data_IF_817788099558
#
_entry.id   IF_817788099558
#
_cell.length_a   1.000
_cell.length_b   1.000
_cell.length_c   1.000
_cell.angle_alpha   90.00
_cell.angle_beta   90.00
_cell.angle_gamma   90.00
#
_symmetry.space_group_name_H-M   'P 1'
#
loop_
_entity.id
_entity.type
_entity.pdbx_description
1 polymer ?
#
# COMPACT_ATOMS: atom_id res chain seq x y z
N UNK A 1 7.69 -21.68 -31.35
CA UNK A 1 8.35 -21.57 -30.09
C UNK A 1 8.39 -20.18 -29.96
N UNK A 2 8.20 -19.16 -28.89
CA UNK A 2 8.54 -18.33 -28.31
C UNK A 2 9.99 -18.14 -28.14
N UNK A 3 10.82 -17.13 -28.66
CA UNK A 3 12.06 -16.75 -28.34
C UNK A 3 11.99 -16.24 -26.55
N UNK A 4 13.21 -16.47 -26.05
CA UNK A 4 13.60 -15.72 -24.99
C UNK A 4 13.64 -14.02 -24.97
N UNK A 5 13.81 -13.76 -26.37
CA UNK A 5 13.71 -12.29 -26.32
C UNK A 5 12.07 -11.71 -26.01
N UNK A 6 11.03 -12.94 -26.99
CA UNK A 6 9.63 -12.48 -26.86
C UNK A 6 9.07 -12.60 -25.61
N UNK A 7 9.68 -13.25 -24.64
CA UNK A 7 9.16 -13.74 -23.20
C UNK A 7 9.73 -12.65 -22.75
N UNK A 8 10.53 -11.50 -22.84
CA UNK A 8 11.25 -10.37 -22.06
C UNK A 8 10.39 -9.21 -22.70
N UNK A 9 9.90 -8.85 -23.74
CA UNK A 9 8.68 -7.79 -24.16
C UNK A 9 7.68 -7.99 -23.31
N UNK A 10 7.31 -9.05 -23.50
CA UNK A 10 5.74 -9.25 -22.73
C UNK A 10 6.03 -9.51 -21.35
N UNK A 11 7.23 -9.38 -20.81
CA UNK A 11 7.42 -9.08 -18.76
C UNK A 11 7.53 -7.80 -18.47
N UNK A 12 7.87 -7.33 -20.19
CA UNK A 12 8.19 -5.28 -19.87
C UNK A 12 7.03 -4.78 -19.41
N UNK A 13 5.46 -5.18 -20.05
CA UNK A 13 4.55 -4.87 -20.01
C UNK A 13 3.89 -5.20 -19.01
N UNK A 14 4.17 -6.30 -18.18
CA UNK A 14 3.43 -6.89 -16.95
C UNK A 14 3.26 -5.69 -15.35
N UNK A 15 2.94 -5.75 -14.95
CA UNK A 15 3.07 -4.93 -13.60
C UNK A 15 3.50 -5.72 -12.80
N UNK A 16 4.84 -4.99 -12.45
CA UNK A 16 5.91 -5.08 -11.18
C UNK A 16 5.09 -4.45 -10.21
N UNK A 17 5.92 -5.55 -8.66
CA UNK A 17 6.26 -4.88 -7.67
C UNK A 17 6.89 -5.73 -6.95
N UNK A 18 8.05 -4.90 -6.11
CA UNK A 18 9.00 -5.58 -5.14
C UNK A 18 9.01 -5.45 -3.65
N UNK A 19 9.36 -6.19 -3.03
CA UNK A 19 9.30 -6.58 -1.50
C UNK A 19 10.87 -6.75 -1.01
N UNK A 20 11.20 -6.01 0.07
CA UNK A 20 12.35 -6.51 0.57
C UNK A 20 12.00 -7.75 1.66
N UNK A 21 12.95 -8.93 2.03
CA UNK A 21 12.52 -9.97 2.34
C UNK A 21 14.22 -10.26 3.20
N UNK A 22 14.56 -10.22 4.07
CA UNK A 22 15.24 -10.43 4.86
C UNK A 22 16.86 -9.89 4.14
N UNK A 23 16.52 -8.25 4.05
CA UNK A 23 17.72 -7.63 3.18
C UNK A 23 17.93 -7.88 1.51
N UNK A 24 16.73 -8.78 1.14
CA UNK A 24 17.15 -9.00 -0.58
C UNK A 24 15.68 -8.65 -0.91
N UNK A 25 16.06 -7.72 -1.90
CA UNK A 25 14.74 -7.02 -2.79
C UNK A 25 14.18 -8.13 -3.91
N UNK A 26 12.92 -8.47 -3.45
CA UNK A 26 12.33 -10.08 -4.88
C UNK A 26 11.26 -8.69 -5.66
N UNK A 27 11.09 -8.78 -6.68
CA UNK A 27 10.21 -8.68 -7.73
C UNK A 27 9.42 -9.95 -8.02
N UNK A 28 8.02 -9.28 -8.01
CA UNK A 28 7.11 -9.92 -8.87
C UNK A 28 6.26 -9.30 -9.70
N UNK A 29 5.73 -10.22 -10.48
CA UNK A 29 4.77 -10.07 -11.64
C UNK A 29 3.31 -10.46 -11.57
N UNK A 30 2.05 -9.51 -11.98
CA UNK A 30 0.78 -9.75 -12.33
C UNK A 30 0.83 -10.40 -13.32
N UNK A 31 0.26 -11.44 -13.95
CA UNK A 31 -0.10 -12.45 -15.38
C UNK A 31 -1.39 -12.43 -15.47
N UNK A 32 -1.50 -11.79 -16.61
CA UNK A 32 -3.13 -11.83 -17.07
C UNK A 32 -4.06 -13.33 -16.59
N UNK A 33 -5.18 -13.32 -15.76
CA UNK A 33 -5.51 -14.34 -15.82
C UNK A 33 -6.33 -15.51 -16.67
N UNK A 34 -6.34 -16.27 -16.42
CA UNK A 34 -7.01 -17.42 -17.80
C UNK A 34 -8.78 -16.92 -17.83
N UNK A 35 -9.38 -17.93 -18.72
CA UNK A 35 -10.72 -17.95 -18.54
C UNK A 35 -10.80 -18.86 -17.49
N UNK A 36 -9.90 -20.01 -17.01
CA UNK A 36 -10.16 -20.97 -16.25
C UNK A 36 -10.38 -20.24 -14.82
N UNK A 37 -9.03 -19.29 -14.50
CA UNK A 37 -9.24 -18.81 -13.44
C UNK A 37 -10.21 -17.42 -12.86
N UNK A 38 -10.72 -17.11 -13.89
CA UNK A 38 -12.28 -16.46 -13.35
C UNK A 38 -12.90 -16.96 -13.65
N UNK A 39 -13.43 -18.08 -14.35
CA UNK A 39 -14.47 -18.98 -13.84
C UNK A 39 -14.22 -19.54 -12.33
N UNK A 40 -13.05 -20.17 -11.29
CA UNK A 40 -12.70 -20.76 -10.41
C UNK A 40 -12.89 -19.53 -9.61
N UNK A 41 -13.11 -18.17 -9.59
CA UNK A 41 -12.71 -17.07 -8.89
C UNK A 41 -14.20 -17.02 -9.00
N UNK A 42 -14.84 -16.59 -9.51
CA UNK A 42 -16.28 -16.65 -9.48
C UNK A 42 -17.25 -17.25 -8.63
N UNK A 43 -16.91 -18.89 -9.16
CA UNK A 43 -17.18 -19.99 -8.24
C UNK A 43 -16.56 -19.80 -6.55
N UNK A 44 -15.67 -19.26 -6.46
CA UNK A 44 -15.32 -18.94 -4.91
C UNK A 44 -16.25 -18.06 -4.75
N UNK A 45 -16.31 -16.89 -5.07
CA UNK A 45 -17.21 -15.90 -4.63
C UNK A 45 -18.64 -16.22 -4.44
N UNK A 46 -18.93 -17.26 -5.48
CA UNK A 46 -20.22 -18.07 -4.99
C UNK A 46 -20.76 -18.94 -4.10
N UNK A 47 -19.32 -19.38 -3.36
CA UNK A 47 -19.48 -20.27 -2.01
C UNK A 47 -19.64 -19.66 -0.75
N UNK A 48 -18.54 -18.36 -0.86
CA UNK A 48 -18.17 -17.99 0.28
C UNK A 48 -20.02 -16.70 0.38
N UNK A 49 -20.72 -16.65 -0.86
CA UNK A 49 -21.32 -15.30 -1.00
C UNK A 49 -22.85 -16.60 -0.07
N UNK A 50 -22.68 -17.74 -0.62
CA UNK A 50 -24.08 -18.60 0.03
C UNK A 50 -23.59 -18.91 1.39
N UNK A 51 -22.58 -18.90 1.67
CA UNK A 51 -22.08 -19.34 3.23
C UNK A 51 -22.37 -18.19 4.20
N UNK A 52 -21.97 -16.97 3.55
CA UNK A 52 -22.26 -15.70 4.59
C UNK A 52 -23.54 -15.40 5.13
N UNK A 53 -24.85 -15.83 3.85
CA UNK A 53 -25.86 -15.74 3.74
C UNK A 53 -26.53 -16.56 4.75
N UNK A 54 -25.99 -17.89 4.84
CA UNK A 54 -25.84 -18.97 5.83
C UNK A 54 -25.52 -18.84 7.39
N UNK A 55 -24.92 -17.91 7.37
CA UNK A 55 -24.21 -17.68 8.66
C UNK A 55 -25.09 -16.08 9.11
N UNK A 56 -26.28 -15.83 8.70
CA UNK A 56 -26.62 -14.43 8.91
C UNK A 56 -26.22 -13.47 8.78
N UNK A 57 -24.93 -13.08 7.82
CA UNK A 57 -24.63 -12.09 7.43
C UNK A 57 -25.33 -11.03 6.74
N UNK A 58 -25.57 -9.74 6.70
CA UNK A 58 -26.18 -8.90 5.87
C UNK A 58 -26.05 -8.64 4.66
N UNK A 59 -27.12 -8.67 3.42
CA UNK A 59 -26.61 -8.15 2.00
C UNK A 59 -26.30 -6.41 2.07
N UNK A 60 -25.52 -5.97 1.23
CA UNK A 60 -25.43 -5.02 1.18
C UNK A 60 -27.11 -3.74 1.04
N UNK A 61 -27.68 -4.69 0.33
CA UNK A 61 -29.23 -3.60 0.60
C UNK A 61 -29.78 -3.83 2.08
N UNK A 62 -29.56 -5.05 3.00
CA UNK A 62 -30.05 -4.87 4.43
C UNK A 62 -29.04 -4.08 5.14
N UNK A 63 -27.89 -4.04 4.58
CA UNK A 63 -26.90 -3.35 5.29
C UNK A 63 -27.32 -1.79 5.06
N UNK A 64 -27.44 -1.56 4.16
CA UNK A 64 -28.07 -0.03 3.65
C UNK A 64 -29.25 0.51 4.37
N UNK A 65 -30.02 -0.42 4.61
CA UNK A 65 -31.49 -0.21 5.15
C UNK A 65 -31.39 -0.05 6.61
N UNK A 66 -30.17 -0.90 7.34
CA UNK A 66 -29.88 -0.42 9.00
C UNK A 66 -29.24 0.27 8.66
N UNK A 67 -28.30 1.44 8.07
CA UNK A 67 -27.68 2.27 8.12
C UNK A 67 -28.46 3.54 8.25
N UNK A 68 -29.43 3.42 7.41
CA UNK A 68 -30.51 4.49 7.32
C UNK A 68 -31.47 4.35 8.48
N UNK A 69 -31.67 3.58 9.27
CA UNK A 69 -32.39 3.06 10.02
C UNK A 69 -31.83 3.69 11.21
N UNK A 70 -30.72 3.87 11.76
CA UNK A 70 -29.36 4.13 12.45
C UNK A 70 -29.38 5.61 12.61
N UNK A 71 -29.54 6.14 11.47
CA UNK A 71 -29.41 7.41 10.83
C UNK A 71 -28.05 7.87 10.49
N UNK A 72 -26.91 6.74 10.73
CA UNK A 72 -25.80 6.70 9.97
C UNK A 72 -26.08 7.47 7.91
N UNK A 73 -26.64 6.78 7.25
CA UNK A 73 -27.58 7.48 6.14
C UNK A 73 -28.71 8.49 6.07
N UNK A 74 -28.32 9.60 6.43
CA UNK A 74 -29.15 10.50 6.23
C UNK A 74 -29.54 11.60 5.46
N UNK A 75 -30.27 12.43 5.41
CA UNK A 75 -30.85 13.32 4.12
C UNK A 75 -29.19 14.66 4.10
N UNK A 76 -29.19 15.04 5.63
CA UNK A 76 -28.31 15.74 6.09
C UNK A 76 -26.44 15.30 5.54
N UNK A 77 -26.01 13.93 5.68
CA UNK A 77 -24.73 12.92 5.55
C UNK A 77 -24.72 13.08 3.81
N UNK A 78 -25.93 12.82 2.99
CA UNK A 78 -26.14 12.91 1.39
C UNK A 78 -25.63 14.57 1.29
N UNK A 79 -25.88 15.61 2.28
CA UNK A 79 -26.00 16.97 1.67
C UNK A 79 -24.09 17.26 2.00
N UNK A 80 -23.97 16.85 3.05
CA UNK A 80 -22.61 16.85 3.55
C UNK A 80 -21.46 16.17 2.40
N UNK A 81 -21.61 14.76 1.87
CA UNK A 81 -20.97 14.56 1.10
C UNK A 81 -20.96 14.58 -0.35
N UNK A 82 -21.85 15.89 -0.71
CA UNK A 82 -21.80 16.19 -1.88
C UNK A 82 -21.75 17.52 -2.17
N UNK A 83 -21.62 18.57 -1.42
CA UNK A 83 -20.98 19.38 -0.61
C UNK A 83 -19.61 19.42 -0.77
N UNK A 84 -18.87 18.52 -0.51
CA UNK A 84 -17.78 18.52 0.40
C UNK A 84 -17.07 18.04 -1.02
N UNK A 85 -17.77 16.93 -2.01
CA UNK A 85 -17.97 16.63 -3.25
C UNK A 85 -17.48 17.88 -4.47
N UNK A 86 -18.38 18.77 -4.40
CA UNK A 86 -18.05 19.95 -5.17
C UNK A 86 -17.36 20.73 -4.52
N UNK A 87 -16.94 21.31 -3.53
CA UNK A 87 -15.43 21.80 -3.03
C UNK A 87 -14.65 21.49 -3.39
N UNK A 88 -14.45 19.80 -2.94
CA UNK A 88 -13.00 19.46 -3.51
C UNK A 88 -12.84 19.61 -4.97
N UNK A 89 -13.78 19.12 -5.85
CA UNK A 89 -13.56 19.99 -7.06
C UNK A 89 -13.22 21.32 -7.80
N UNK A 90 -14.15 22.29 -6.71
CA UNK A 90 -13.92 23.48 -7.02
C UNK A 90 -12.65 24.01 -6.73
N UNK A 91 -11.88 22.96 -5.79
CA UNK A 91 -10.26 23.76 -5.06
C UNK A 91 -9.13 22.96 -6.20
N UNK A 92 -9.65 21.59 -6.59
CA UNK A 92 -8.52 21.50 -7.60
C UNK A 92 -8.56 21.74 -8.67
N UNK A 93 -10.09 22.71 -9.35
CA UNK A 93 -9.87 23.39 -10.49
C UNK A 93 -9.24 25.00 -9.73
N UNK A 94 -8.74 25.18 -8.95
CA UNK A 94 -8.14 26.37 -8.17
C UNK A 94 -6.64 25.95 -8.55
N UNK A 95 -6.68 24.86 -8.25
CA UNK A 95 -5.06 24.36 -8.05
C UNK A 95 -4.24 24.37 -9.02
N UNK A 96 -5.34 23.86 -10.70
CA UNK A 96 -4.91 23.72 -11.65
C UNK A 96 -4.88 24.97 -12.65
N UNK A 97 -5.31 25.56 -12.12
CA UNK A 97 -5.47 26.81 -12.47
C UNK A 97 -4.55 28.34 -12.01
N UNK A 98 -3.68 28.16 -11.49
CA UNK A 98 -2.93 28.58 -10.57
C UNK A 98 -1.93 28.93 -11.89
N UNK A 99 -1.40 29.89 -12.38
CA UNK A 99 -0.49 29.97 -13.43
C UNK A 99 1.10 29.54 -12.54
N UNK A 100 1.74 29.24 -13.53
CA UNK A 100 3.13 28.32 -13.20
C UNK A 100 4.07 29.67 -12.39
N UNK A 101 4.10 31.25 -12.88
CA UNK A 101 4.75 32.00 -12.31
C UNK A 101 4.18 32.29 -11.01
N UNK A 102 3.00 31.85 -10.23
CA UNK A 102 2.31 31.65 -9.07
C UNK A 102 3.38 31.72 -7.67
N UNK A 103 3.37 32.21 -6.82
CA UNK A 103 4.05 32.25 -5.79
C UNK A 103 4.35 30.80 -5.08
N UNK A 104 5.05 30.31 -4.78
CA UNK A 104 5.15 29.07 -4.29
C UNK A 104 4.35 28.59 -2.37
N UNK A 105 4.30 30.03 -2.36
CA UNK A 105 3.07 29.83 -0.86
C UNK A 105 1.57 29.97 -1.52
N UNK A 106 1.34 30.34 -2.37
CA UNK A 106 -0.09 30.54 -2.58
C UNK A 106 -0.19 29.13 -3.48
N UNK A 107 0.88 28.42 -4.26
CA UNK A 107 0.53 26.76 -4.52
C UNK A 107 0.58 25.58 -3.56
N UNK A 108 1.57 26.13 -2.13
CA UNK A 108 1.29 25.21 -1.53
C UNK A 108 -0.34 25.61 -0.66
N UNK A 109 -0.57 26.70 -0.54
CA UNK A 109 -1.55 26.63 0.44
C UNK A 109 -2.64 26.42 -0.34
N UNK A 110 -3.08 26.33 -2.12
CA UNK A 110 -3.97 25.66 -2.37
C UNK A 110 -3.88 23.50 -2.63
N UNK A 111 -2.61 23.65 -2.83
CA UNK A 111 -2.57 21.90 -2.20
C UNK A 111 -3.18 21.29 -1.20
N UNK A 112 -2.63 22.31 0.27
CA UNK A 112 -3.09 21.61 1.16
C UNK A 112 -4.37 22.00 1.29
N UNK A 113 -5.18 23.10 1.23
CA UNK A 113 -6.81 22.65 1.04
C UNK A 113 -7.26 21.76 0.52
N UNK A 114 -6.72 21.50 -0.99
CA UNK A 114 -7.47 20.49 -1.88
C UNK A 114 -7.09 18.98 -0.83
N UNK A 115 -5.68 18.83 0.00
CA UNK A 115 -5.61 17.57 0.73
C UNK A 115 -6.37 17.98 1.84
N UNK A 116 -6.85 18.78 2.43
CA UNK A 116 -7.47 19.08 3.72
C UNK A 116 -9.24 18.28 3.49
N UNK A 117 -9.78 19.00 2.31
CA UNK A 117 -11.07 18.38 2.02
C UNK A 117 -10.77 16.77 1.55
N UNK A 118 -10.01 16.26 0.83
CA UNK A 118 -10.36 15.24 0.37
C UNK A 118 -9.96 14.33 1.57
N UNK A 119 -9.27 14.46 2.60
CA UNK A 119 -9.44 13.94 3.82
C UNK A 119 -10.35 14.22 4.70
N UNK A 120 -11.42 15.33 4.70
CA UNK A 120 -12.29 15.38 5.22
C UNK A 120 -13.68 14.20 4.17
N UNK A 121 -13.60 14.25 2.80
CA UNK A 121 -14.26 13.08 2.15
C UNK A 121 -13.95 12.10 2.02
N UNK A 122 -12.65 11.49 2.78
CA UNK A 122 -12.26 10.70 3.04
C UNK A 122 -13.20 10.17 4.08
N UNK A 123 -13.12 10.75 5.66
CA UNK A 123 -13.72 10.34 6.54
C UNK A 123 -15.12 10.69 7.04
N UNK A 124 -15.90 11.43 6.07
CA UNK A 124 -17.31 10.45 6.12
C UNK A 124 -17.47 9.56 5.45
N UNK A 125 -16.67 9.30 3.75
CA UNK A 125 -16.79 7.72 3.52
C UNK A 125 -16.42 7.08 3.82
N UNK A 126 -15.60 6.70 5.75
CA UNK A 126 -15.52 5.69 6.47
C UNK A 126 -16.98 5.69 7.13
N UNK A 127 -17.55 6.46 7.62
CA UNK A 127 -18.64 6.27 8.42
C UNK A 127 -19.21 4.92 7.38
N UNK A 128 -19.78 4.76 6.33
CA UNK A 128 -20.64 3.89 5.31
C UNK A 128 -19.36 2.75 4.72
N UNK A 129 -18.13 2.86 4.52
CA UNK A 129 -17.56 1.74 4.32
C UNK A 129 -16.82 0.91 5.20
N UNK A 130 -16.82 0.90 6.41
CA UNK A 130 -16.83 0.14 7.71
C UNK A 130 -17.83 -0.67 8.16
N UNK A 131 -19.38 -0.41 7.91
CA UNK A 131 -20.13 -1.06 8.13
C UNK A 131 -19.86 -2.10 7.04
N UNK A 132 -20.05 -1.41 5.48
CA UNK A 132 -20.25 -1.89 4.06
C UNK A 132 -19.28 -3.08 3.77
N UNK A 133 -18.12 -2.87 4.54
CA UNK A 133 -17.13 -4.07 4.29
C UNK A 133 -17.21 -5.44 5.11
N UNK A 134 -19.09 -5.31 5.93
CA UNK A 134 -18.95 -6.82 6.67
C UNK A 134 -20.24 -7.49 5.47
N UNK A 135 -20.66 -6.81 4.98
CA UNK A 135 -21.45 -7.48 3.52
C UNK A 135 -21.31 -8.83 3.36
N UNK A 136 -21.71 -9.80 3.11
CA UNK A 136 -22.29 -10.88 1.98
C UNK A 136 -21.36 -10.37 0.70
N UNK A 137 -21.85 -9.64 -0.18
CA UNK A 137 -21.05 -9.37 -1.28
C UNK A 137 -19.58 -8.42 -1.20
N UNK A 138 -19.20 -7.79 -0.21
CA UNK A 138 -18.47 -7.60 0.02
C UNK A 138 -16.86 -8.79 1.20
N UNK A 139 -17.37 -9.85 1.63
CA UNK A 139 -16.78 -10.66 1.76
C UNK A 139 -16.86 -11.46 0.93
N UNK A 140 -17.34 -11.94 0.04
CA UNK A 140 -17.70 -13.02 -1.63
C UNK A 140 -16.36 -11.90 -2.03
N UNK A 141 -16.15 -10.67 -2.69
CA UNK A 141 -15.67 -10.62 -3.63
C UNK A 141 -14.06 -10.18 -2.72
N UNK A 142 -13.79 -10.00 -1.22
CA UNK A 142 -12.49 -10.18 -1.31
C UNK A 142 -12.10 -11.83 -1.00
N UNK A 143 -13.04 -12.76 -0.84
CA UNK A 143 -12.15 -14.24 -1.08
C UNK A 143 -12.05 -14.56 -2.66
N UNK A 144 -12.65 -13.87 -3.66
CA UNK A 144 -12.58 -13.74 -5.07
C UNK A 144 -11.45 -13.44 -5.43
N UNK A 145 -10.76 -12.00 -4.64
CA UNK A 145 -9.55 -11.30 -4.98
C UNK A 145 -8.65 -12.53 -4.30
N UNK A 146 -8.75 -12.83 -3.18
CA UNK A 146 -7.94 -13.85 -2.84
C UNK A 146 -7.25 -14.88 -3.52
N UNK A 147 -8.57 -15.39 -4.33
CA UNK A 147 -8.30 -16.52 -5.24
C UNK A 147 -7.35 -16.27 -6.35
N UNK A 148 -7.84 -15.00 -6.86
CA UNK A 148 -7.21 -14.34 -8.22
C UNK A 148 -5.70 -14.11 -7.20
N UNK A 149 -5.36 -13.56 -6.65
CA UNK A 149 -3.71 -13.20 -5.90
C UNK A 149 -3.04 -14.53 -6.02
N UNK A 150 -3.58 -15.84 -5.41
CA UNK A 150 -3.01 -17.08 -5.77
C UNK A 150 -2.66 -17.38 -7.01
N UNK A 151 -3.71 -17.14 -8.37
CA UNK A 151 -3.20 -17.38 -9.32
C UNK A 151 -2.46 -16.75 -9.98
N UNK A 152 -2.41 -15.28 -10.22
CA UNK A 152 -1.81 -14.42 -10.93
C UNK A 152 -0.17 -14.19 -10.64
N UNK A 153 0.27 -14.18 -9.58
CA UNK A 153 1.59 -14.00 -9.30
C UNK A 153 2.45 -14.83 -9.84
N UNK A 154 3.36 -14.28 -10.21
CA UNK A 154 4.71 -15.08 -10.71
C UNK A 154 5.62 -14.31 -10.55
N UNK A 155 7.20 -15.19 -10.08
CA UNK A 155 8.52 -14.87 -9.91
C UNK A 155 8.97 -13.93 -11.39
N UNK A 156 10.06 -13.99 -10.96
CA UNK A 156 10.99 -13.53 -12.37
C UNK A 156 11.26 -14.57 -13.35
N UNK A 157 11.21 -15.99 -13.33
CA UNK A 157 11.30 -16.58 -14.17
C UNK A 157 9.75 -16.73 -14.82
N UNK A 158 9.03 -16.55 -14.52
CA UNK A 158 7.59 -16.69 -15.10
C UNK A 158 6.60 -17.98 -14.52
N UNK A 159 7.62 -18.57 -13.12
CA UNK A 159 6.61 -19.45 -12.41
C UNK A 159 5.67 -18.76 -11.46
N UNK A 160 4.56 -19.79 -11.03
CA UNK A 160 3.63 -18.90 -10.32
C UNK A 160 4.36 -19.26 -9.03
N UNK A 161 4.41 -17.84 -8.06
CA UNK A 161 4.21 -17.95 -6.68
C UNK A 161 4.01 -18.42 -5.88
N UNK A 162 2.53 -19.54 -6.04
CA UNK A 162 2.06 -19.82 -5.62
C UNK A 162 1.53 -21.49 -6.29
N UNK A 163 1.52 -23.04 -5.79
CA UNK A 163 0.91 -23.23 -6.49
C UNK A 163 -0.38 -23.51 -6.88
N UNK A 164 -0.96 -23.36 -6.01
CA UNK A 164 -2.72 -23.64 -5.48
C UNK A 164 -2.82 -22.39 -4.61
N UNK A 165 -4.71 -22.18 -4.59
CA UNK A 165 -4.78 -21.33 -3.84
C UNK A 165 -5.17 -21.81 -1.97
N UNK A 166 -4.66 -23.04 -1.69
CA UNK A 166 -4.36 -23.78 -0.31
C UNK A 166 -3.12 -23.68 -0.11
N UNK A 167 -1.72 -23.29 -0.84
CA UNK A 167 -0.79 -22.20 -0.56
C UNK A 167 -0.64 -21.31 -0.23
N UNK A 168 -1.20 -20.57 -1.41
CA UNK A 168 -1.26 -18.93 -0.46
C UNK A 168 -2.08 -18.62 1.08
N UNK A 169 -3.19 -19.71 0.62
CA UNK A 169 -3.47 -19.77 2.46
C UNK A 169 -2.85 -20.10 3.11
N UNK A 170 -1.57 -20.84 2.92
CA UNK A 170 -0.88 -20.89 4.21
C UNK A 170 0.70 -20.80 3.98
N UNK A 171 0.68 -18.86 3.18
CA UNK A 171 1.70 -18.79 3.22
C UNK A 171 2.10 -18.17 4.81
N UNK A 172 3.75 -18.33 4.95
CA UNK A 172 4.04 -17.79 6.16
C UNK A 172 4.20 -15.79 5.97
N UNK A 173 4.96 -15.45 4.99
CA UNK A 173 5.01 -14.34 4.98
C UNK A 173 3.84 -13.41 4.65
N UNK A 174 3.15 -12.85 5.70
CA UNK A 174 1.97 -11.89 5.67
C UNK A 174 2.35 -10.56 5.11
N UNK A 175 3.66 -10.29 5.20
CA UNK A 175 3.61 -9.15 4.44
C UNK A 175 3.70 -9.19 2.63
N UNK A 176 4.45 -10.47 2.00
CA UNK A 176 4.26 -10.56 1.24
C UNK A 176 2.73 -10.82 0.11
N UNK A 177 2.06 -11.66 0.89
CA UNK A 177 0.71 -11.93 0.69
C UNK A 177 -0.14 -10.94 1.00
N UNK A 178 -0.20 -9.86 1.75
CA UNK A 178 -0.82 -8.38 2.00
C UNK A 178 -0.60 -7.69 0.73
N UNK A 179 0.75 -7.72 0.28
CA UNK A 179 1.06 -6.72 -0.44
C UNK A 179 0.82 -7.49 -1.67
N UNK A 180 0.82 -8.56 -1.99
CA UNK A 180 0.45 -9.23 -3.62
C UNK A 180 -1.08 -8.84 -3.09
N UNK A 181 -2.21 -9.19 -2.44
CA UNK A 181 -3.15 -9.43 -2.83
C UNK A 181 -3.83 -7.14 -3.08
N UNK A 182 -3.30 -6.46 -2.35
CA UNK A 182 -3.06 -5.17 -2.54
C UNK A 182 -2.81 -4.54 -4.26
N UNK A 183 -1.53 -5.22 -4.56
CA UNK A 183 -1.34 -4.70 -6.41
C UNK A 183 -2.08 -5.61 -6.60
N UNK A 184 -2.66 -6.78 -6.67
CA UNK A 184 -3.81 -7.36 -7.50
C UNK A 184 -5.62 -6.51 -7.61
N UNK A 185 -5.65 -6.07 -6.67
CA UNK A 185 -6.46 -5.41 -6.12
C UNK A 185 -6.34 -3.86 -7.38
N UNK A 186 -5.73 -3.33 -6.84
CA UNK A 186 -5.20 -2.31 -7.57
C UNK A 186 -4.91 -2.76 -9.20
N UNK A 187 -4.46 -3.36 -9.31
CA UNK A 187 -4.91 -3.95 -11.24
C UNK A 187 -5.96 -4.25 -11.31
N UNK A 188 -6.68 -4.72 -11.09
CA UNK A 188 -8.20 -5.50 -10.96
C UNK A 188 -9.04 -4.01 -11.12
N UNK A 189 -8.57 -2.81 -10.52
CA UNK A 189 -9.28 -1.10 -10.68
C UNK A 189 -8.67 -0.13 -11.94
N UNK A 190 -7.44 -1.30 -12.36
CA UNK A 190 -6.72 -0.45 -13.33
C UNK A 190 -5.82 1.21 -12.61
N UNK A 191 -6.10 1.04 -11.33
CA UNK A 191 -4.72 2.04 -10.93
C UNK A 191 -3.61 1.19 -10.43
N UNK A 192 -2.47 2.39 -10.64
CA UNK A 192 -1.20 2.19 -10.27
C UNK A 192 -0.35 1.97 -8.76
N UNK A 193 0.33 1.72 -8.47
CA UNK A 193 0.76 1.27 -7.26
C UNK A 193 1.19 2.93 -6.57
N UNK A 194 1.47 3.66 -6.97
CA UNK A 194 2.19 5.25 -6.79
C UNK A 194 1.14 6.32 -6.77
N UNK A 195 -0.43 5.79 -7.23
CA UNK A 195 -1.62 6.34 -7.97
C UNK A 195 -2.03 7.64 -6.42
N UNK A 196 -1.67 7.32 -5.11
CA UNK A 196 -1.88 8.26 -4.03
C UNK A 196 -0.86 9.37 -4.28
N UNK A 197 0.51 9.22 -4.72
CA UNK A 197 1.43 9.97 -4.87
C UNK A 197 1.46 10.82 -6.12
N UNK A 198 0.76 10.41 -7.77
CA UNK A 198 0.78 11.06 -8.56
C UNK A 198 -0.80 12.15 -8.45
N UNK A 199 -1.49 12.29 -7.01
CA UNK A 199 -2.20 13.22 -7.28
C UNK A 199 -1.91 14.82 -7.23
N UNK A 200 -2.24 15.61 -7.80
CA UNK A 200 -2.41 17.14 -8.30
C UNK A 200 -1.60 17.95 -7.53
N UNK A 201 -2.20 18.21 -5.53
CA UNK A 201 -2.27 18.66 -4.41
C UNK A 201 -0.30 17.84 -4.27
N UNK A 202 -0.40 16.20 -4.28
CA UNK A 202 0.51 15.88 -4.31
C UNK A 202 2.19 16.03 -5.05
N UNK A 203 2.20 16.61 -6.42
CA UNK A 203 3.03 16.76 -7.58
C UNK A 203 3.42 17.95 -6.78
N UNK A 204 1.84 19.13 -6.68
CA UNK A 204 2.61 20.39 -6.39
C UNK A 204 3.37 20.31 -5.06
N UNK A 205 2.94 19.87 -3.97
CA UNK A 205 3.55 20.16 -2.70
C UNK A 205 4.98 19.45 -3.04
N UNK A 206 5.33 18.33 -3.87
CA UNK A 206 6.95 17.57 -4.19
C UNK A 206 7.79 19.13 -5.26
N UNK A 207 6.90 19.65 -6.18
CA UNK A 207 8.04 20.78 -6.61
C UNK A 207 8.06 22.28 -5.48
N UNK A 208 7.47 22.13 -4.86
CA UNK A 208 7.48 23.54 -3.94
C UNK A 208 8.75 23.17 -3.26
N UNK A 209 8.44 21.89 -2.31
CA UNK A 209 9.28 21.30 -2.00
C UNK A 209 10.85 21.16 -2.08
N UNK A 210 10.92 20.77 -3.61
CA UNK A 210 12.08 20.88 -4.15
C UNK A 210 12.38 21.98 -4.47
N UNK A 211 11.72 22.91 -4.89
CA UNK A 211 12.91 24.15 -4.81
C UNK A 211 12.89 24.95 -3.93
N UNK A 212 12.74 24.98 -2.19
CA UNK A 212 12.91 25.38 -1.38
C UNK A 212 14.39 24.48 -1.03
N UNK A 213 14.06 23.01 -1.25
CA UNK A 213 15.86 22.35 -0.91
C UNK A 213 16.59 22.97 -1.75
N UNK A 214 16.23 23.30 -3.66
CA UNK A 214 17.36 23.55 -3.80
C UNK A 214 18.15 24.93 -3.84
N UNK A 215 17.09 26.25 -3.28
CA UNK A 215 17.00 27.58 -2.69
C UNK A 215 17.95 27.33 -1.74
N UNK A 216 18.04 26.54 -0.55
CA UNK A 216 18.52 26.12 0.67
C UNK A 216 20.01 25.88 0.18
N UNK A 217 20.12 24.80 -0.53
CA UNK A 217 21.25 24.24 -1.05
C UNK A 217 22.64 25.49 -1.92
N UNK A 218 21.14 26.33 -2.51
CA UNK A 218 22.32 27.41 -3.08
C UNK A 218 22.88 28.61 -2.49
N UNK A 219 21.87 28.59 -1.32
CA UNK A 219 22.59 29.60 -0.06
C UNK A 219 23.53 29.11 0.32
N UNK A 220 23.26 27.87 1.30
CA UNK A 220 24.85 27.57 1.89
C UNK A 220 25.69 27.35 0.77
N UNK A 221 25.84 26.76 -0.43
CA UNK A 221 27.33 26.69 -0.97
C UNK A 221 27.54 28.32 -1.05
N UNK A 222 26.90 29.82 -1.32
CA UNK A 222 27.25 30.68 -1.57
C UNK A 222 28.15 31.32 -0.18
N UNK A 223 27.32 30.82 1.38
CA UNK A 223 27.96 31.35 2.56
C UNK A 223 29.35 30.42 2.77
N UNK A 224 29.21 29.20 2.24
CA UNK A 224 30.49 28.90 2.15
C UNK A 224 31.35 29.05 1.19
N UNK A 225 31.30 29.54 -0.18
CA UNK A 225 32.22 30.19 -0.91
C UNK A 225 32.34 31.24 -0.04
N UNK A 226 31.60 32.09 0.29
CA UNK A 226 32.23 33.74 0.83
C UNK A 226 32.86 33.71 2.38
N UNK A 227 32.79 32.25 3.02
CA UNK A 227 33.69 32.20 4.12
C UNK A 227 35.23 31.27 3.65
N UNK A 228 35.28 31.07 2.34
CA UNK A 228 36.35 30.40 1.61
C UNK A 228 37.23 31.46 1.19
N UNK A 229 36.51 32.71 0.70
CA UNK A 229 37.40 33.74 0.35
C UNK A 229 37.58 34.39 1.46
N UNK A 230 37.01 35.04 2.72
CA UNK A 230 37.29 35.58 4.22
C UNK A 230 38.74 34.92 4.40
N UNK A 231 38.85 33.85 4.64
CA UNK A 231 39.84 32.85 5.14
C UNK A 231 41.41 32.95 3.96
N UNK A 232 41.42 34.10 2.77
CA UNK A 232 42.74 33.73 2.29
C UNK A 232 43.33 33.87 3.61
N UNK A 233 44.66 34.04 4.09
CA UNK A 233 45.26 34.61 4.93
C UNK A 233 46.16 35.89 4.68
N UNK A 234 45.59 37.17 5.52
CA UNK A 234 46.49 38.46 5.85
C UNK A 234 48.17 37.32 6.28
N UNK A 235 48.95 37.51 5.15
CA UNK A 235 50.47 37.09 5.98
C UNK A 235 51.14 37.98 6.69
N UNK A 236 50.61 37.46 7.95
CA UNK A 236 51.21 38.30 9.29
C UNK A 236 52.91 37.49 9.04
N UNK A 237 53.90 37.99 9.20
CA UNK A 237 55.17 37.61 9.24
C UNK A 237 55.58 36.75 10.91
N UNK A 238 55.79 35.94 10.77
CA UNK A 238 56.04 34.98 11.67
C UNK A 238 57.44 35.13 11.89
N UNK A 239 57.95 36.07 12.85
CA UNK A 239 59.37 35.75 13.16
C UNK A 239 59.61 34.63 14.19
N UNK A 240 60.38 33.86 13.21
CA UNK A 240 61.09 32.92 14.23
C UNK A 240 61.61 32.68 15.27
N UNK A 241 61.07 32.44 16.27
CA UNK A 241 62.28 32.37 17.52
C UNK A 241 62.36 30.95 17.67
N UNK A 242 63.70 30.88 17.29
CA UNK A 242 64.31 29.26 17.70
C UNK A 242 64.16 28.90 19.50
N UNK A 243 63.54 27.61 19.55
CA UNK A 243 63.93 27.10 20.69
C UNK A 243 64.12 25.98 20.85
N UNK A 244 65.76 25.73 21.89
CA UNK A 244 66.33 24.43 21.66
C UNK A 244 65.60 23.06 21.91
N UNK A 245 66.39 21.60 21.65
CA UNK A 245 66.43 20.39 21.21
C UNK A 245 66.89 19.67 22.95
N UNK A 246 66.11 18.93 23.59
CA UNK A 246 66.14 18.39 24.52
C UNK A 246 65.06 17.26 25.25
N UNK A 247 64.85 16.41 25.51
CA UNK A 247 65.49 15.31 25.46
C UNK A 247 64.58 14.05 25.71
N UNK A 248 64.52 12.37 25.48
CA UNK A 248 64.44 11.22 25.58
C UNK A 248 63.21 11.06 27.11
N UNK A 249 62.70 10.07 26.89
CA UNK A 249 62.76 9.72 28.29
C UNK A 249 61.27 8.38 27.94
N UNK A 250 61.42 7.47 27.46
CA UNK A 250 60.38 6.15 27.78
C UNK A 250 59.37 5.92 29.42
N UNK A 251 59.10 4.57 29.83
CA UNK A 251 57.40 3.96 28.92
C UNK A 251 56.57 3.63 30.01
N UNK A 252 55.58 3.92 30.36
CA UNK A 252 54.35 2.81 30.98
C UNK A 252 53.33 3.25 31.29
N UNK A 253 51.91 2.13 31.34
CA UNK A 253 51.55 1.52 32.00
C UNK A 253 50.18 0.95 31.21
N UNK A 254 50.19 -0.41 31.13
CA UNK A 254 48.86 -1.12 31.02
C UNK A 254 47.59 -0.46 31.75
N UNK A 255 45.97 -0.91 31.56
CA UNK A 255 45.24 -1.46 32.34
C UNK A 255 43.85 -1.78 31.17
N UNK A 256 43.65 -3.03 30.78
CA UNK A 256 42.40 -2.81 30.27
C UNK A 256 41.23 -4.16 31.03
N UNK A 257 40.42 -3.55 31.28
CA UNK A 257 38.98 -4.34 31.56
C UNK A 257 37.50 -3.50 31.36
N UNK A 258 36.42 -3.94 31.23
CA UNK A 258 36.08 -5.79 30.98
C UNK A 258 35.24 -6.20 30.46
N UNK A 259 35.02 -7.25 29.45
CA UNK A 259 33.51 -7.89 28.84
C UNK A 259 32.51 -8.17 30.38
N UNK A 260 31.34 -7.76 29.38
CA UNK A 260 30.29 -8.62 30.20
C UNK A 260 29.44 -9.47 29.54
N UNK A 261 30.09 -10.85 29.44
CA UNK A 261 29.17 -11.81 28.89
C UNK A 261 27.92 -12.56 29.61
N UNK A 262 26.85 -12.79 29.61
CA UNK A 262 26.27 -14.10 30.22
C UNK A 262 24.88 -14.77 29.65
N UNK A 263 24.80 -15.89 29.31
CA UNK A 263 24.73 -16.50 28.51
C UNK A 263 22.82 -16.84 29.64
N UNK A 264 21.90 -17.03 29.04
CA UNK A 264 20.76 -18.32 29.33
C UNK A 264 19.53 -18.67 28.26
N UNK A 265 19.91 -19.53 27.77
CA UNK A 265 19.19 -20.80 27.75
C UNK A 265 17.97 -21.15 28.06
N UNK A 266 17.64 -21.68 27.28
CA UNK A 266 16.62 -22.93 26.80
C UNK A 266 15.12 -22.96 27.65
N UNK A 267 13.94 -22.75 27.18
CA UNK A 267 12.91 -23.73 27.26
C UNK A 267 11.69 -24.07 26.13
N UNK A 268 12.40 -24.96 25.65
CA UNK A 268 11.54 -26.08 24.76
C UNK A 268 10.15 -26.10 25.25
N UNK A 269 8.92 -25.66 24.74
CA UNK A 269 7.33 -26.21 24.74
C UNK A 269 7.34 -27.51 24.01
N UNK A 270 6.49 -28.35 25.01
CA UNK A 270 5.86 -29.82 23.90
C UNK A 270 4.74 -29.43 23.20
N UNK A 271 4.61 -30.40 21.93
CA UNK A 271 3.65 -30.64 20.76
C UNK A 271 2.41 -31.22 21.24
N UNK A 272 1.10 -30.48 21.03
CA UNK A 272 -0.14 -30.99 21.71
C UNK A 272 -0.81 -32.09 20.32
N UNK A 273 -1.03 -33.11 21.26
CA UNK A 273 -1.46 -34.80 20.84
C UNK A 273 -2.90 -34.74 19.95
N UNK A 274 -2.57 -34.73 18.22
CA UNK A 274 -3.49 -35.27 17.39
C UNK A 274 -4.61 -36.09 18.23
N UNK A 275 -5.77 -35.46 18.45
CA UNK A 275 -7.17 -36.24 18.92
C UNK A 275 -8.14 -36.36 17.38
N UNK A 276 -7.87 -37.91 16.64
CA UNK A 276 -8.74 -37.86 15.54
C UNK A 276 -10.41 -38.14 15.95
N UNK A 277 -10.93 -37.82 15.13
CA UNK A 277 -12.26 -38.12 15.00
C UNK A 277 -13.12 -38.57 14.09
N UNK A 278 -14.24 -39.27 13.77
CA UNK A 278 -14.44 -40.11 13.12
C UNK A 278 -15.59 -39.87 11.85
N UNK A 279 -15.05 -40.37 10.86
CA UNK A 279 -15.57 -40.59 9.28
C UNK A 279 -17.05 -40.40 10.00
N UNK A 280 -18.50 -39.99 8.85
CA UNK A 280 -19.09 -40.42 8.04
C UNK A 280 -20.24 -39.95 8.63
N UNK A 281 -21.75 -39.50 8.17
CA UNK A 281 -22.64 -40.15 7.49
C UNK A 281 -23.13 -38.98 6.46
N UNK A 282 -23.74 -39.90 5.41
CA UNK A 282 -24.24 -39.77 3.84
C UNK A 282 -25.33 -38.89 4.43
N UNK A 283 -26.34 -39.01 2.88
CA UNK A 283 -27.91 -38.52 2.25
C UNK A 283 -28.29 -37.32 3.25
N UNK A 284 -28.36 -36.13 3.01
CA UNK A 284 -30.48 -36.04 2.38
C UNK A 284 -30.02 -34.94 1.24
N UNK A 285 -30.99 -35.15 0.03
CA UNK A 285 -31.39 -35.31 -0.75
C UNK A 285 -32.84 -33.68 -0.52
N UNK A 286 -32.59 -32.97 -1.12
CA UNK A 286 -33.98 -32.04 -1.17
C UNK A 286 -33.93 -31.08 -2.48
N UNK A 287 -34.95 -30.64 -2.66
CA UNK A 287 -35.44 -30.87 -3.75
C UNK A 287 -35.14 -29.69 -5.08
N UNK A 288 -35.26 -29.74 -6.24
CA UNK A 288 -35.12 -28.03 -7.39
C UNK A 288 -36.48 -27.27 -6.86
N UNK A 289 -35.87 -25.94 -6.73
CA UNK A 289 -37.08 -25.24 -7.17
C UNK A 289 -36.76 -24.35 -7.86
N UNK A 290 -37.14 -24.25 -9.10
CA UNK A 290 -37.65 -23.74 -10.17
C UNK A 290 -37.78 -21.80 -9.68
N UNK A 291 -36.99 -20.99 -10.31
CA UNK A 291 -37.30 -19.38 -10.13
C UNK A 291 -37.05 -18.64 -11.24
N UNK A 292 -38.05 -18.35 -11.77
CA UNK A 292 -37.93 -17.51 -13.22
C UNK A 292 -37.06 -15.99 -12.70
N UNK A 293 -36.06 -15.98 -13.53
CA UNK A 293 -35.53 -14.84 -13.71
C UNK A 293 -36.24 -13.91 -14.53
N UNK A 294 -36.82 -12.96 -13.89
CA UNK A 294 -36.70 -11.48 -14.19
C UNK A 294 -35.67 -10.68 -14.53
N UNK A 295 -34.92 -9.87 -15.51
CA UNK A 295 -33.80 -9.21 -15.57
C UNK A 295 -34.23 -7.85 -15.29
N UNK A 296 -33.23 -7.35 -14.57
CA UNK A 296 -33.27 -5.90 -13.67
C UNK A 296 -31.65 -5.65 -14.18
N UNK A 297 -31.27 -4.57 -15.35
CA UNK A 297 -30.24 -4.00 -15.20
C UNK A 297 -29.59 -3.24 -14.02
N UNK A 298 -28.74 -3.49 -13.07
CA UNK A 298 -28.26 -2.39 -12.29
C UNK A 298 -27.08 -2.19 -12.49
N UNK A 299 -26.73 -0.76 -12.67
CA UNK A 299 -25.98 0.35 -12.99
C UNK A 299 -24.59 0.28 -12.19
N UNK A 300 -23.26 -0.07 -12.55
CA UNK A 300 -22.19 -0.13 -11.89
C UNK A 300 -22.09 1.76 -11.44
N UNK A 301 -22.06 2.12 -10.38
CA UNK A 301 -21.30 3.09 -9.31
C UNK A 301 -19.94 2.68 -9.48
N UNK A 302 -18.93 2.68 -10.60
CA UNK A 302 -17.64 2.99 -10.36
C UNK A 302 -17.45 4.88 -9.49
N UNK A 303 -16.83 4.27 -8.17
CA UNK A 303 -16.41 6.24 -8.06
C UNK A 303 -14.68 5.86 -8.22
N UNK A 304 -14.16 7.02 -8.73
CA UNK A 304 -12.65 7.24 -8.86
C UNK A 304 -11.92 7.06 -7.57
#
# INVERSE_FOLDING_TARGET
MATPEDVRDVLDTRREFSIEIDGETIAYFIANPTGEDIRKADWQYSKIYNQAILDDLLTQAQMIDLLKKQGVISEDYATEVEETRSRLAAEIYKLEALPESSVDADKEEAALSVAATRDELFRLNQRVNGPMGNTCENISEDARVEFLTSRVLQRQDGSKLWEDFDAYLNEENTALSVKARFEVMLWMQGLNSDFLENTPEQQTLREVNQKRVETALSSLKAEREAAEDEEAPKEAEVEILELPEAAEEAPAKTEPAPAVAEEASVAEKPKPKKKGRPKGSKNKKKPRLQRLLRRANGGRFLFP
#
